data_IF_894998531279
#
_entry.id   IF_894998531279
#
_cell.length_a   1.000
_cell.length_b   1.000
_cell.length_c   1.000
_cell.angle_alpha   90.00
_cell.angle_beta   90.00
_cell.angle_gamma   90.00
#
_symmetry.space_group_name_H-M   'P 1'
#
loop_
_entity.id
_entity.type
_entity.pdbx_description
1 polymer ?
#
# COMPACT_ATOMS: atom_id res chain seq x y z
N UNK A 1 -13.45 -4.57 5.53
CA UNK A 1 -13.35 -3.00 5.70
C UNK A 1 -12.60 -2.81 4.63
N UNK A 2 -13.19 -1.18 4.29
CA UNK A 2 -12.25 -0.50 2.76
C UNK A 2 -11.26 0.58 3.87
N UNK A 3 -10.43 0.52 3.28
CA UNK A 3 -9.14 1.61 3.30
C UNK A 3 -8.63 2.23 2.38
N UNK A 4 -8.89 3.77 2.27
CA UNK A 4 -8.05 4.30 1.48
C UNK A 4 -6.23 4.79 2.06
N UNK A 5 -5.40 4.40 1.49
CA UNK A 5 -3.94 4.17 1.59
C UNK A 5 -3.09 4.93 0.72
N UNK A 6 -2.41 5.73 1.65
CA UNK A 6 -1.17 6.86 0.59
C UNK A 6 0.39 5.79 0.63
N UNK A 7 0.65 5.75 -0.45
CA UNK A 7 2.38 4.75 -0.17
C UNK A 7 3.47 5.63 -0.98
N UNK A 8 4.35 5.15 -0.47
CA UNK A 8 5.47 5.18 -1.14
C UNK A 8 6.18 4.22 -1.84
N UNK A 9 6.41 3.78 -2.99
CA UNK A 9 7.16 2.81 -3.65
C UNK A 9 8.12 2.85 -4.66
N UNK A 10 9.05 1.38 -4.68
CA UNK A 10 10.00 1.79 -5.91
C UNK A 10 9.81 0.20 -6.40
N UNK A 11 9.58 0.44 -7.51
CA UNK A 11 9.38 -0.77 -8.84
C UNK A 11 10.92 -1.24 -8.91
N UNK A 12 10.49 -2.61 -9.39
CA UNK A 12 11.76 -3.65 -9.10
C UNK A 12 12.70 -3.22 -10.75
N UNK A 13 14.27 -2.93 -10.37
CA UNK A 13 15.23 -2.32 -10.88
C UNK A 13 14.77 -0.67 -11.25
N UNK A 14 14.10 -0.23 -11.00
CA UNK A 14 14.24 1.29 -10.62
C UNK A 14 14.85 2.14 -9.51
N UNK A 15 15.68 3.08 -9.57
CA UNK A 15 15.78 3.59 -7.97
C UNK A 15 14.94 4.60 -7.51
N UNK A 16 14.26 5.44 -8.41
CA UNK A 16 12.95 6.21 -8.27
C UNK A 16 11.83 5.49 -7.01
N UNK A 17 12.23 6.38 -6.14
CA UNK A 17 10.79 6.27 -5.40
C UNK A 17 9.70 7.55 -5.86
N UNK A 18 8.82 6.57 -5.72
CA UNK A 18 7.28 6.77 -6.59
C UNK A 18 6.42 7.30 -5.68
N UNK A 19 5.01 8.05 -5.00
CA UNK A 19 3.62 7.91 -4.55
C UNK A 19 2.84 7.61 -5.10
N UNK A 20 1.82 6.90 -4.83
CA UNK A 20 0.58 6.04 -4.99
C UNK A 20 -0.86 6.25 -3.96
N UNK A 21 -2.03 6.02 -4.34
CA UNK A 21 -2.54 5.60 -3.34
C UNK A 21 -3.38 4.62 -4.45
N UNK A 22 -4.12 3.84 -3.34
CA UNK A 22 -5.74 2.70 -3.35
C UNK A 22 -6.45 2.98 -2.11
N UNK A 23 -7.59 1.93 -2.67
CA UNK A 23 -8.44 1.84 -2.04
C UNK A 23 -8.39 0.05 -1.81
N UNK A 24 -8.38 -0.44 -0.49
CA UNK A 24 -7.94 -1.68 -0.10
C UNK A 24 -9.22 -2.25 0.51
N UNK A 25 -9.73 -3.75 0.63
CA UNK A 25 -10.13 -3.91 1.37
C UNK A 25 -9.57 -4.97 2.03
N UNK A 26 -9.78 -4.72 3.52
CA UNK A 26 -9.35 -5.24 4.45
C UNK A 26 -10.03 -6.17 5.62
N UNK A 27 -9.40 -6.89 6.19
CA UNK A 27 -10.44 -7.86 7.24
C UNK A 27 -10.49 -6.93 8.52
N UNK A 28 -9.03 -6.64 8.90
CA UNK A 28 -9.04 -5.55 9.88
C UNK A 28 -7.96 -4.55 9.79
N UNK A 29 -8.06 -3.30 10.53
CA UNK A 29 -7.87 -1.98 10.15
C UNK A 29 -5.88 -1.60 10.87
N UNK A 30 -5.07 -2.76 10.54
CA UNK A 30 -3.80 -3.19 10.80
C UNK A 30 -2.94 -2.49 9.63
N UNK A 31 -2.08 -2.64 10.39
CA UNK A 31 -0.70 -1.39 9.59
C UNK A 31 -0.34 -3.06 8.86
N UNK A 32 -0.17 -4.25 9.50
CA UNK A 32 -0.03 -5.18 8.60
C UNK A 32 -0.58 -5.80 7.69
N UNK A 33 -2.09 -5.89 8.11
CA UNK A 33 -2.73 -6.04 7.06
C UNK A 33 -2.88 -5.10 5.62
N UNK A 34 -2.84 -3.81 5.83
CA UNK A 34 -2.37 -2.99 5.11
C UNK A 34 -1.82 -2.99 3.59
N UNK A 35 -0.32 -3.58 5.12
CA UNK A 35 0.93 -4.00 3.96
C UNK A 35 0.98 -5.31 3.42
N UNK A 36 0.40 -6.27 4.28
CA UNK A 36 0.01 -7.50 3.30
C UNK A 36 -0.48 -7.51 2.27
N UNK A 37 -1.86 -6.63 1.80
CA UNK A 37 -2.39 -6.44 0.99
C UNK A 37 -2.16 -5.63 -0.23
N UNK A 38 -1.67 -4.60 0.11
CA UNK A 38 -0.57 -3.91 -0.83
C UNK A 38 0.85 -4.96 -1.54
N UNK A 39 1.42 -5.95 -0.87
CA UNK A 39 2.22 -6.91 -0.93
C UNK A 39 1.87 -7.40 -2.46
N UNK A 40 0.59 -8.36 -2.00
CA UNK A 40 -0.85 -9.21 -2.91
C UNK A 40 -0.79 -8.16 -4.08
N UNK A 41 -0.95 -6.90 -4.21
CA UNK A 41 -1.49 -6.34 -5.16
C UNK A 41 -0.42 -5.64 -6.27
N UNK A 42 0.56 -5.46 -5.52
CA UNK A 42 1.87 -4.61 -6.21
C UNK A 42 3.15 -5.68 -6.13
N UNK A 43 3.25 -7.23 -6.93
CA UNK A 43 4.62 -8.07 -6.51
C UNK A 43 5.71 -7.62 -7.11
N UNK A 44 5.48 -6.34 -7.90
CA UNK A 44 6.86 -5.96 -8.73
C UNK A 44 7.27 -4.72 -8.02
N UNK A 45 6.94 -4.17 -6.46
CA UNK A 45 7.80 -3.79 -5.90
C UNK A 45 8.28 -4.00 -5.23
N UNK A 46 9.77 -3.58 -4.90
CA UNK A 46 10.62 -4.23 -4.03
C UNK A 46 11.21 -3.31 -2.67
N UNK A 47 10.47 -2.14 -2.43
CA UNK A 47 10.09 -1.39 -1.21
C UNK A 47 9.10 -0.54 -1.62
N UNK A 48 8.03 -0.60 -0.36
CA UNK A 48 6.76 0.44 -0.02
C UNK A 48 7.01 0.53 1.16
N UNK A 49 6.25 1.82 1.18
CA UNK A 49 5.96 2.09 2.88
C UNK A 49 4.64 2.90 3.00
N UNK A 50 4.04 2.97 3.94
CA UNK A 50 1.96 3.45 3.99
C UNK A 50 2.71 4.61 4.94
N UNK A 51 2.31 6.01 4.20
CA UNK A 51 2.19 7.08 4.14
C UNK A 51 1.17 7.39 4.94
N UNK A 52 0.25 7.21 4.66
CA UNK A 52 -1.43 7.39 5.13
C UNK A 52 -1.91 6.56 5.13
N UNK A 53 -2.97 6.30 6.20
CA UNK A 53 -4.31 5.02 5.88
C UNK A 53 -5.65 5.64 6.53
N UNK A 54 -6.97 5.84 5.76
CA UNK A 54 -7.51 5.76 6.50
C UNK A 54 -9.15 5.29 6.17
N UNK A 55 -10.21 4.99 7.19
CA UNK A 55 -11.22 4.59 6.52
C UNK A 55 -11.71 5.16 5.25
N UNK A 56 -12.10 4.30 4.28
CA UNK A 56 -12.77 4.78 3.31
C UNK A 56 -14.36 4.85 3.32
N UNK A 57 -15.01 6.06 3.57
CA UNK A 57 -16.33 6.05 3.94
C UNK A 57 -17.44 5.42 2.69
#
# INVERSE_FOLDING_TARGET
MTIFVRYEYRQHGKKTVLTGSDTITVAENTPQAILAMLRLLHPQWESFRVIESRLSQ
#
